data_IF_121340440949
#
_entry.id   IF_121340440949
#
_cell.length_a   1.000
_cell.length_b   1.000
_cell.length_c   1.000
_cell.angle_alpha   90.00
_cell.angle_beta   90.00
_cell.angle_gamma   90.00
#
_symmetry.space_group_name_H-M   'P 1'
#
loop_
_entity.id
_entity.type
_entity.pdbx_description
1 polymer ?
#
# COMPACT_ATOMS: atom_id res chain seq x y z
N UNK A 1 9.08 -6.36 -11.19
CA UNK A 1 9.15 -5.48 -10.63
C UNK A 1 8.54 -4.47 -12.35
N UNK A 2 7.42 -3.24 -12.06
CA UNK A 2 6.61 -2.82 -13.54
C UNK A 2 7.97 -1.95 -14.45
N UNK A 3 8.72 -1.40 -13.51
CA UNK A 3 9.91 -0.16 -14.14
C UNK A 3 10.61 -1.63 -15.27
N UNK A 4 10.79 -2.61 -14.97
CA UNK A 4 11.18 -3.99 -15.58
C UNK A 4 10.53 -4.24 -16.94
N UNK A 5 9.43 -4.41 -16.87
CA UNK A 5 8.42 -4.78 -18.00
C UNK A 5 8.28 -3.21 -18.72
N UNK A 6 7.84 -2.31 -17.96
CA UNK A 6 8.10 -1.20 -18.98
C UNK A 6 9.22 0.07 -18.56
N UNK A 7 9.95 -0.41 -19.37
CA UNK A 7 11.87 0.47 -19.30
C UNK A 7 11.42 2.24 -19.26
N UNK A 8 10.89 2.41 -20.25
CA UNK A 8 10.20 4.29 -20.41
C UNK A 8 9.42 5.10 -19.43
N UNK A 9 8.64 4.10 -18.17
CA UNK A 9 7.81 4.44 -17.64
C UNK A 9 8.70 5.04 -16.62
N UNK A 10 8.09 6.38 -16.11
CA UNK A 10 9.01 7.05 -14.80
C UNK A 10 8.19 6.60 -13.76
N UNK A 11 8.83 5.84 -12.84
CA UNK A 11 7.90 5.33 -11.66
C UNK A 11 8.12 6.26 -10.23
N UNK A 12 7.57 6.95 -9.50
CA UNK A 12 7.54 7.63 -8.19
C UNK A 12 7.03 6.31 -7.06
N UNK A 13 7.56 5.97 -6.05
CA UNK A 13 7.78 5.71 -4.77
C UNK A 13 7.30 6.48 -4.08
N UNK A 14 5.83 6.18 -3.14
CA UNK A 14 5.58 7.31 -2.23
C UNK A 14 5.38 6.15 -0.91
N UNK A 15 6.10 6.48 -0.18
CA UNK A 15 5.76 5.87 1.48
C UNK A 15 6.59 6.56 2.49
N UNK A 16 5.86 6.86 3.91
CA UNK A 16 5.96 7.88 4.78
C UNK A 16 7.11 7.47 5.70
N UNK A 17 7.59 6.57 6.24
CA UNK A 17 8.39 5.61 6.76
C UNK A 17 9.84 5.85 5.72
N UNK A 18 10.88 6.66 5.89
CA UNK A 18 12.39 7.08 5.45
C UNK A 18 12.98 6.25 5.45
N UNK A 19 13.09 4.82 6.17
CA UNK A 19 13.96 3.82 6.53
C UNK A 19 13.08 2.58 4.89
N UNK A 20 12.16 2.55 4.72
CA UNK A 20 11.18 1.90 4.08
C UNK A 20 11.86 2.65 2.59
N UNK A 21 12.09 3.54 2.66
CA UNK A 21 12.18 4.48 0.74
C UNK A 21 13.75 3.78 1.02
N UNK A 22 14.74 3.86 1.94
CA UNK A 22 16.26 3.25 1.53
C UNK A 22 16.16 1.81 1.29
N UNK A 23 15.65 1.43 2.08
CA UNK A 23 15.32 -0.49 1.77
C UNK A 23 15.14 -0.54 -0.04
N UNK A 24 13.74 -0.05 -0.23
CA UNK A 24 13.72 0.36 -1.73
C UNK A 24 14.43 0.52 -2.72
N UNK A 25 15.20 2.34 -1.76
CA UNK A 25 16.00 2.88 -3.42
C UNK A 25 17.45 1.23 -3.34
N UNK A 26 18.00 1.02 -2.28
CA UNK A 26 18.94 -0.08 -2.14
C UNK A 26 18.79 -1.35 -3.46
N UNK A 27 16.88 -1.97 -3.04
CA UNK A 27 16.67 -2.80 -4.10
C UNK A 27 16.95 -2.16 -5.70
N UNK A 28 16.49 -1.10 -6.15
CA UNK A 28 16.32 -0.01 -7.01
C UNK A 28 17.73 0.01 -7.65
N UNK A 29 18.58 0.41 -7.31
CA UNK A 29 20.05 0.54 -7.36
C UNK A 29 20.64 -1.41 -7.59
N UNK A 30 20.18 -2.13 -6.75
CA UNK A 30 20.76 -3.17 -7.18
C UNK A 30 20.04 -4.20 -8.36
N UNK A 31 19.19 -3.30 -8.56
CA UNK A 31 18.38 -4.18 -9.91
C UNK A 31 18.83 -2.80 -10.89
N UNK A 32 19.62 -1.88 -11.17
CA UNK A 32 19.58 -0.97 -12.26
C UNK A 32 18.65 -0.05 -12.87
N UNK A 33 17.91 0.11 -12.16
CA UNK A 33 16.53 0.57 -12.51
C UNK A 33 16.86 2.14 -11.53
N UNK A 34 15.84 3.12 -12.54
CA UNK A 34 15.44 4.01 -11.59
C UNK A 34 13.98 4.37 -11.34
N UNK A 35 14.31 4.61 -10.26
CA UNK A 35 12.73 5.18 -9.66
C UNK A 35 12.84 6.58 -8.83
N UNK A 36 12.02 7.66 -8.76
CA UNK A 36 11.92 8.42 -7.88
C UNK A 36 11.22 8.53 -6.71
N UNK A 37 11.77 9.15 -5.33
CA UNK A 37 11.22 8.54 -4.28
C UNK A 37 10.53 10.04 -3.48
N UNK A 38 9.43 9.93 -2.76
CA UNK A 38 8.77 10.83 -2.37
C UNK A 38 8.44 10.50 -1.05
N UNK A 39 8.67 10.60 0.41
CA UNK A 39 8.56 10.82 2.01
C UNK A 39 7.24 11.79 1.73
N UNK A 40 5.69 10.74 1.75
CA UNK A 40 4.58 11.52 2.04
C UNK A 40 3.91 10.21 2.48
N UNK A 41 3.02 10.58 3.45
CA UNK A 41 1.37 10.00 3.47
C UNK A 41 0.66 9.85 1.94
N UNK A 42 0.24 8.34 2.04
CA UNK A 42 -0.75 8.41 0.92
C UNK A 42 -2.59 9.45 1.02
N UNK A 43 -2.90 10.36 2.07
CA UNK A 43 -3.61 10.54 2.19
C UNK A 43 -2.79 12.21 1.21
N UNK A 44 -2.05 12.25 1.79
CA UNK A 44 -0.87 14.22 1.39
C UNK A 44 -0.69 13.98 0.30
N UNK A 45 -0.93 12.76 -0.75
CA UNK A 45 -0.30 12.80 -2.28
C UNK A 45 -0.84 13.74 -3.06
N UNK A 46 -1.54 14.67 -2.44
CA UNK A 46 -2.22 15.71 -3.34
C UNK A 46 -1.09 17.59 -2.93
N UNK A 47 -0.57 17.15 -2.15
CA UNK A 47 0.63 18.05 -1.37
C UNK A 47 1.86 17.83 -1.95
N UNK A 48 2.39 16.75 -2.31
CA UNK A 48 3.35 16.32 -2.86
C UNK A 48 4.10 17.67 -3.91
N UNK A 49 2.79 17.32 -4.89
CA UNK A 49 3.13 18.39 -6.49
C UNK A 49 3.10 16.98 -7.39
N UNK A 50 2.98 15.69 -6.75
CA UNK A 50 2.73 14.52 -7.74
C UNK A 50 1.76 14.86 -8.30
N UNK A 51 2.01 14.54 -9.54
CA UNK A 51 1.13 14.62 -10.87
C UNK A 51 0.79 15.56 -11.61
N UNK A 52 -0.02 15.50 -12.87
CA UNK A 52 -0.97 14.07 -13.53
C UNK A 52 0.15 13.26 -13.72
N UNK A 53 -0.37 11.68 -13.48
CA UNK A 53 0.18 10.62 -13.57
C UNK A 53 -1.07 9.70 -14.53
N UNK A 54 -0.19 8.71 -15.32
CA UNK A 54 -1.26 8.10 -16.65
C UNK A 54 -1.72 6.79 -15.43
N UNK A 55 -1.06 6.23 -14.14
CA UNK A 55 -1.19 5.64 -13.72
C UNK A 55 -1.01 5.04 -11.84
N UNK A 56 -1.92 4.52 -10.91
CA UNK A 56 -1.64 4.86 -9.69
C UNK A 56 -1.69 3.68 -9.17
N UNK A 57 -1.20 3.14 -8.16
CA UNK A 57 -0.73 1.36 -8.05
C UNK A 57 -0.47 2.02 -6.53
N UNK A 58 -1.04 0.88 -6.05
CA UNK A 58 -0.87 0.41 -4.43
C UNK A 58 -0.86 -1.33 -4.39
N UNK A 59 -0.04 -1.55 -2.98
CA UNK A 59 -0.40 -2.83 -2.76
C UNK A 59 -0.07 -3.30 -1.61
N UNK A 60 -1.05 -4.02 -0.75
CA UNK A 60 -1.13 -4.27 0.90
C UNK A 60 -1.18 -3.24 1.70
N UNK A 61 -1.60 -1.35 1.31
CA UNK A 61 -1.88 -0.83 1.85
C UNK A 61 -3.40 -0.42 2.83
N UNK A 62 -4.25 -0.94 2.17
CA UNK A 62 -5.42 -0.54 2.55
C UNK A 62 -5.97 -1.34 4.29
N UNK A 63 -5.98 -2.68 3.99
CA UNK A 63 -5.94 -3.75 4.86
C UNK A 63 -6.06 -3.13 6.52
N UNK A 64 -4.67 -2.83 6.78
CA UNK A 64 -4.47 -1.77 7.95
C UNK A 64 -4.91 -0.53 8.09
N UNK A 65 -4.86 0.49 6.85
CA UNK A 65 -5.77 1.81 7.03
C UNK A 65 -6.55 1.56 7.96
N UNK A 66 -7.22 2.83 8.66
CA UNK A 66 -8.60 3.08 9.60
C UNK A 66 -9.71 3.55 8.55
N UNK A 67 -10.93 3.03 8.21
CA UNK A 67 -11.66 3.71 7.30
C UNK A 67 -11.76 5.22 6.40
N UNK A 68 -11.69 5.89 7.22
CA UNK A 68 -11.53 7.41 7.14
C UNK A 68 -10.07 7.44 6.20
N UNK A 69 -8.83 7.09 6.69
CA UNK A 69 -7.55 6.77 5.85
C UNK A 69 -7.73 6.08 3.99
N UNK A 70 -8.34 5.01 4.52
CA UNK A 70 -8.79 4.21 2.87
C UNK A 70 -9.89 5.44 2.02
N UNK A 71 -10.16 6.15 2.62
CA UNK A 71 -11.07 6.85 1.86
C UNK A 71 -10.32 8.39 1.47
N UNK A 72 -9.40 8.97 2.86
CA UNK A 72 -8.48 10.10 2.12
C UNK A 72 -7.27 9.60 0.87
N UNK A 73 -6.53 8.56 1.37
CA UNK A 73 -6.12 8.03 0.04
C UNK A 73 -6.39 7.84 -1.54
N UNK A 74 -7.86 7.07 -1.48
CA UNK A 74 -7.98 6.72 -2.28
C UNK A 74 -8.27 8.34 -3.41
N UNK A 75 -8.61 9.68 -2.27
CA UNK A 75 -9.33 10.51 -2.88
C UNK A 75 -7.66 11.53 -3.31
N UNK A 76 -7.01 11.45 -2.82
CA UNK A 76 -5.26 11.79 -2.87
C UNK A 76 -5.16 11.21 -4.04
N UNK A 77 -5.45 9.58 -4.48
CA UNK A 77 -4.56 9.03 -5.53
C UNK A 77 -5.79 9.53 -6.83
N UNK A 78 -6.87 9.70 -7.03
CA UNK A 78 -7.69 9.70 -7.91
C UNK A 78 -7.73 11.39 -8.36
N UNK A 79 -7.13 12.51 -7.40
CA UNK A 79 -7.02 13.42 -8.00
C UNK A 79 -5.07 13.52 -8.26
N UNK A 80 -4.41 13.07 -7.99
CA UNK A 80 -3.06 12.79 -8.89
C UNK A 80 -2.80 12.41 -9.91
N UNK A 81 -4.38 11.67 -10.55
CA UNK A 81 -4.19 11.02 -12.23
C UNK A 81 -4.93 12.58 -12.78
N UNK A 82 -3.93 11.97 -14.42
CA UNK A 82 -4.97 12.85 -15.19
C UNK A 82 -6.05 12.60 -15.72
N UNK A 83 -7.04 12.74 -16.29
CA UNK A 83 -8.32 12.36 -16.72
C UNK A 83 -8.12 11.14 -17.76
N UNK A 84 -8.73 9.97 -17.28
CA UNK A 84 -8.68 9.12 -18.10
C UNK A 84 -7.48 8.29 -17.77
N UNK A 85 -6.98 8.45 -16.41
CA UNK A 85 -5.80 7.82 -15.84
C UNK A 85 -5.85 6.21 -15.04
N UNK A 86 -5.46 5.58 -14.89
CA UNK A 86 -5.63 4.10 -14.26
C UNK A 86 -5.34 4.19 -12.99
N UNK A 87 -6.26 3.24 -12.18
CA UNK A 87 -5.91 2.75 -10.96
C UNK A 87 -5.97 1.24 -10.93
N UNK A 88 -4.77 0.66 -10.25
CA UNK A 88 -4.59 -0.64 -9.83
C UNK A 88 -4.12 -0.63 -8.45
N UNK A 89 -4.89 -1.76 -7.88
CA UNK A 89 -4.84 -2.16 -6.60
C UNK A 89 -4.64 -3.61 -6.38
N UNK A 90 -3.66 -3.82 -5.54
CA UNK A 90 -3.40 -5.26 -4.68
C UNK A 90 -3.53 -5.24 -3.23
N UNK A 91 -4.63 -5.76 -2.82
CA UNK A 91 -4.89 -6.21 -1.40
C UNK A 91 -5.64 -7.26 -0.62
N UNK A 92 -5.90 -7.07 0.58
CA UNK A 92 -6.65 -7.88 1.35
C UNK A 92 -8.08 -7.94 0.66
N UNK A 93 -8.75 -8.15 -0.53
CA UNK A 93 -10.34 -8.07 -0.84
C UNK A 93 -11.06 -8.72 0.38
N UNK A 94 -12.59 -8.93 -0.38
CA UNK A 94 -13.62 -9.51 0.37
C UNK A 94 -12.97 -11.13 0.73
N UNK A 95 -13.39 -11.52 2.37
CA UNK A 95 -12.72 -13.45 2.10
C UNK A 95 -14.28 -14.11 2.20
N UNK A 96 -14.08 -14.34 0.53
CA UNK A 96 -16.01 -14.86 0.43
C UNK A 96 -15.60 -16.56 0.87
N UNK A 97 -14.85 -16.80 1.01
CA UNK A 97 -15.11 -18.37 1.88
C UNK A 97 -14.39 -18.26 3.26
N UNK A 98 -15.52 -19.15 3.82
CA UNK A 98 -14.88 -19.59 5.43
C UNK A 98 -13.59 -19.43 5.93
N UNK A 99 -12.95 -20.47 4.75
CA UNK A 99 -11.18 -20.71 4.62
C UNK A 99 -10.68 -19.41 4.43
N UNK A 100 -10.79 -18.64 3.35
CA UNK A 100 -10.07 -17.49 3.48
C UNK A 100 -10.99 -16.08 5.06
N UNK A 101 -11.35 -16.09 5.43
CA UNK A 101 -12.23 -15.61 6.22
C UNK A 101 -11.53 -16.02 8.23
N UNK A 102 -11.25 -17.54 7.58
CA UNK A 102 -10.11 -18.17 8.61
C UNK A 102 -8.96 -17.67 8.81
N UNK A 103 -8.09 -17.85 7.60
CA UNK A 103 -7.24 -17.62 7.15
C UNK A 103 -6.79 -16.33 7.43
N UNK A 104 -7.75 -15.01 7.18
CA UNK A 104 -7.08 -14.02 7.57
C UNK A 104 -7.27 -13.12 8.93
N UNK A 105 -7.59 -14.13 9.99
CA UNK A 105 -7.73 -13.90 11.14
C UNK A 105 -6.73 -13.49 11.89
N UNK A 106 -5.49 -14.33 10.93
CA UNK A 106 -4.11 -14.25 11.34
C UNK A 106 -3.37 -12.92 10.78
N UNK A 107 -4.11 -12.30 10.07
CA UNK A 107 -3.92 -10.39 9.80
C UNK A 107 -4.74 -10.02 10.55
N UNK A 108 -6.15 -9.95 10.70
CA UNK A 108 -6.50 -9.40 11.56
C UNK A 108 -6.26 -9.29 13.39
N UNK A 109 -5.40 -10.28 13.32
CA UNK A 109 -4.87 -9.94 14.95
C UNK A 109 -3.61 -9.41 14.71
N UNK A 110 -2.77 -9.27 14.04
CA UNK A 110 -1.70 -8.42 13.48
C UNK A 110 -2.15 -6.63 13.60
N UNK A 111 -3.24 -6.50 12.42
CA UNK A 111 -3.39 -5.17 11.99
C UNK A 111 -4.57 -4.56 12.89
N UNK A 112 -5.17 -5.08 13.77
CA UNK A 112 -6.39 -5.13 14.36
C UNK A 112 -7.49 -5.43 13.60
N UNK A 113 -8.93 -5.71 14.01
CA UNK A 113 -9.90 -6.34 13.59
C UNK A 113 -10.56 -4.71 12.98
N UNK A 114 -10.60 -4.03 13.79
CA UNK A 114 -11.58 -2.86 13.30
C UNK A 114 -11.56 -1.67 12.01
N UNK A 115 -9.62 -1.96 12.15
CA UNK A 115 -8.65 -1.57 10.20
C UNK A 115 -9.40 -2.60 9.12
N UNK A 116 -9.02 -4.19 9.69
CA UNK A 116 -9.05 -5.02 8.42
C UNK A 116 -10.47 -5.69 8.08
N UNK A 117 -11.41 -5.65 9.19
CA UNK A 117 -12.73 -6.35 8.99
C UNK A 117 -13.99 -5.86 7.94
N UNK A 118 -13.71 -4.63 7.40
CA UNK A 118 -14.30 -3.73 6.67
C UNK A 118 -12.93 -4.22 5.44
N UNK A 119 -12.29 -4.34 4.71
CA UNK A 119 -11.56 -5.44 3.93
C UNK A 119 -12.08 -6.94 3.29
N UNK A 120 -12.27 -7.24 5.15
CA UNK A 120 -12.93 -8.87 4.41
C UNK A 120 -13.91 -8.86 4.23
N UNK A 121 -14.96 -8.03 4.62
CA UNK A 121 -16.49 -7.50 4.21
C UNK A 121 -16.46 -6.61 2.44
N UNK A 122 -15.75 -6.79 1.78
CA UNK A 122 -15.49 -6.25 1.01
C UNK A 122 -15.79 -4.41 0.59
N UNK A 123 -15.16 -3.88 1.42
CA UNK A 123 -15.52 -2.13 1.46
C UNK A 123 -14.68 -1.71 0.26
N UNK A 124 -13.92 -2.35 -0.38
CA UNK A 124 -13.11 -1.62 -1.54
C UNK A 124 -13.60 -1.32 -2.92
N UNK A 125 -14.30 -1.78 -3.34
CA UNK A 125 -15.17 -1.70 -4.63
C UNK A 125 -16.45 -0.26 -4.14
N UNK A 126 -16.89 -0.42 -2.50
CA UNK A 126 -17.49 0.58 -2.55
C UNK A 126 -17.00 2.14 -2.59
N UNK A 127 -15.51 1.95 -1.86
CA UNK A 127 -14.63 3.07 -1.69
C UNK A 127 -14.29 4.01 -2.87
N UNK A 128 -13.83 2.58 -4.16
CA UNK A 128 -13.18 3.30 -5.05
C UNK A 128 -14.46 4.47 -5.97
N UNK A 129 -16.03 3.22 -5.92
CA UNK A 129 -16.72 4.52 -6.86
C UNK A 129 -16.97 5.43 -5.80
N UNK A 130 -17.14 5.43 -4.50
CA UNK A 130 -16.86 6.71 -3.66
C UNK A 130 -16.01 8.05 -3.89
N UNK A 131 -14.71 7.63 -4.42
CA UNK A 131 -13.78 8.33 -4.62
C UNK A 131 -13.56 8.90 -6.38
N UNK A 132 -14.97 8.54 -6.69
CA UNK A 132 -14.58 8.97 -8.41
C UNK A 132 -14.06 7.98 -9.37
N UNK A 133 -13.22 7.15 -9.09
CA UNK A 133 -13.19 6.22 -10.01
C UNK A 133 -14.01 5.53 -10.83
N UNK A 134 -14.17 5.17 -11.84
CA UNK A 134 -14.94 4.25 -12.96
C UNK A 134 -14.23 3.23 -13.16
N UNK A 135 -15.15 1.95 -13.26
CA UNK A 135 -15.14 1.14 -14.43
C UNK A 135 -13.95 -0.17 -13.32
N UNK A 136 -13.52 0.01 -11.85
CA UNK A 136 -12.69 -0.71 -11.48
C UNK A 136 -13.43 -1.85 -11.08
N UNK A 137 -12.36 -2.58 -11.71
CA UNK A 137 -13.85 -4.22 -11.61
C UNK A 137 -12.23 -5.17 -11.19
N UNK A 138 -12.29 -5.90 -9.98
CA UNK A 138 -11.70 -7.02 -9.58
C UNK A 138 -11.36 -8.21 -10.38
N UNK A 139 -10.05 -7.89 -10.79
CA UNK A 139 -9.44 -8.99 -12.24
C UNK A 139 -9.34 -10.21 -11.77
N UNK A 140 -8.95 -10.20 -10.63
CA UNK A 140 -8.41 -11.70 -10.06
C UNK A 140 -8.63 -11.57 -7.90
N UNK A 141 -8.86 -12.83 -7.86
CA UNK A 141 -8.92 -13.08 -6.33
C UNK A 141 -8.10 -14.39 -6.17
N UNK A 142 -6.62 -14.29 -5.44
CA UNK A 142 -5.70 -15.30 -5.27
C UNK A 142 -6.29 -15.19 -3.82
N UNK A 143 -6.03 -16.83 -3.42
CA UNK A 143 -6.38 -17.30 -2.29
C UNK A 143 -4.56 -17.22 -1.63
N UNK A 144 -4.40 -17.04 -0.74
CA UNK A 144 -3.14 -17.18 0.08
C UNK A 144 -3.20 -17.64 1.17
N UNK A 145 -1.86 -18.17 1.81
CA UNK A 145 -1.60 -19.31 3.32
C UNK A 145 -2.55 -17.93 4.67
N UNK A 146 -2.86 -16.42 3.90
CA UNK A 146 -2.79 -15.38 5.12
C UNK A 146 -4.29 -14.72 4.53
N UNK A 147 -5.13 -15.47 3.77
CA UNK A 147 -6.42 -15.12 3.24
C UNK A 147 -6.45 -14.55 1.75
N UNK A 148 -7.56 -14.26 1.36
CA UNK A 148 -6.99 -13.55 0.01
C UNK A 148 -6.91 -12.39 -0.86
N UNK A 149 -6.34 -12.18 -1.59
CA UNK A 149 -5.81 -11.16 -2.09
C UNK A 149 -6.40 -10.32 -3.45
N UNK A 150 -6.89 -9.65 -3.33
CA UNK A 150 -7.73 -9.06 -4.97
C UNK A 150 -7.17 -8.38 -5.56
N UNK A 151 -7.19 -8.41 -6.78
CA UNK A 151 -6.33 -7.74 -7.38
C UNK A 151 -7.70 -6.66 -8.61
N UNK A 152 -7.37 -4.94 -8.09
CA UNK A 152 -8.63 -4.28 -8.37
C UNK A 152 -7.82 -4.13 -9.37
N UNK A 153 -8.50 -3.60 -10.72
CA UNK A 153 -7.86 -2.61 -11.94
C UNK A 153 -9.23 -1.94 -12.97
N UNK A 154 -9.09 -0.60 -13.02
CA UNK A 154 -9.95 0.12 -13.76
C UNK A 154 -9.84 -0.67 -15.32
N UNK A 155 -10.86 -0.37 -16.05
CA UNK A 155 -10.86 -0.90 -17.84
C UNK A 155 -9.57 -0.10 -18.17
N UNK A 156 -8.47 -0.78 -18.95
CA UNK A 156 -7.94 0.28 -19.96
C UNK A 156 -8.67 1.20 -20.96
N UNK A 157 -8.64 2.60 -20.65
CA UNK A 157 -8.88 3.63 -21.37
C UNK A 157 -7.81 3.27 -22.70
N UNK A 158 -8.41 3.03 -23.93
CA UNK A 158 -7.09 2.81 -24.89
C UNK A 158 -6.36 4.06 -25.02
N UNK A 159 -5.34 3.85 -24.43
CA UNK A 159 -4.27 5.36 -23.94
C UNK A 159 -3.04 4.73 -23.70
N UNK A 160 -1.72 5.41 -24.49
CA UNK A 160 -0.34 4.88 -24.54
C UNK A 160 0.30 5.27 -22.91
N UNK A 161 1.32 4.47 -22.77
CA UNK A 161 2.06 3.95 -21.38
C UNK A 161 2.84 5.05 -21.19
N UNK A 162 2.09 6.06 -20.28
CA UNK A 162 3.22 7.22 -19.54
C UNK A 162 3.22 7.08 -18.30
N UNK A 163 3.55 7.78 -17.50
CA UNK A 163 4.51 7.80 -15.94
C UNK A 163 3.39 7.06 -15.20
N UNK A 164 3.82 6.45 -14.16
CA UNK A 164 3.33 5.22 -13.43
C UNK A 164 3.85 5.84 -11.45
N UNK A 165 2.84 6.16 -10.75
CA UNK A 165 2.89 6.34 -9.89
C UNK A 165 2.88 5.01 -9.05
N UNK A 166 3.23 4.60 -7.90
CA UNK A 166 3.40 3.86 -7.04
C UNK A 166 3.31 3.72 -5.78
N UNK A 167 1.85 4.17 -4.98
CA UNK A 167 1.75 4.31 -3.78
C UNK A 167 2.09 2.99 -3.22
N UNK A 168 3.13 2.86 -2.46
CA UNK A 168 3.35 1.56 -1.59
C UNK A 168 3.95 2.05 0.44
N UNK A 169 3.17 1.85 0.66
CA UNK A 169 2.97 1.64 2.18
C UNK A 169 3.77 0.48 2.46
N UNK A 170 4.79 0.20 2.51
CA UNK A 170 5.53 -1.39 3.33
C UNK A 170 6.03 -0.69 4.38
N UNK A 171 5.11 -1.57 5.23
CA UNK A 171 5.38 -1.45 6.57
C UNK A 171 7.10 -2.54 7.01
N UNK A 172 8.06 -2.50 7.78
CA UNK A 172 8.85 -3.44 8.48
C UNK A 172 8.64 -4.54 8.66
N UNK A 173 7.09 -4.87 8.78
CA UNK A 173 6.37 -6.19 8.97
C UNK A 173 6.15 -7.04 7.83
N UNK A 174 5.84 -6.73 6.59
CA UNK A 174 5.29 -6.87 5.26
C UNK A 174 6.54 -7.65 5.18
N UNK A 175 7.41 -6.93 5.03
CA UNK A 175 8.93 -7.48 4.61
C UNK A 175 9.18 -8.23 5.14
N UNK A 176 9.51 -8.51 6.50
CA UNK A 176 9.90 -9.87 7.26
C UNK A 176 8.30 -10.78 6.93
N UNK A 177 7.43 -10.44 6.85
CA UNK A 177 5.90 -11.86 6.46
C UNK A 177 6.28 -12.25 5.20
N UNK A 178 7.23 -11.62 4.30
CA UNK A 178 7.40 -11.93 3.00
C UNK A 178 8.69 -12.92 2.78
N UNK A 179 9.58 -13.11 3.78
CA UNK A 179 10.75 -13.60 3.62
C UNK A 179 11.66 -12.79 2.77
N UNK A 180 12.03 -11.35 2.97
CA UNK A 180 12.67 -10.77 1.99
C UNK A 180 13.66 -10.25 3.04
N UNK A 181 13.70 -10.22 4.34
CA UNK A 181 14.23 -9.83 5.35
C UNK A 181 14.69 -10.49 6.51
N UNK A 182 15.50 -10.76 7.32
CA UNK A 182 15.33 -10.76 8.61
C UNK A 182 15.13 -9.49 9.50
N UNK A 183 14.31 -9.04 10.54
CA UNK A 183 13.97 -7.85 11.73
C UNK A 183 15.29 -7.00 12.23
N UNK A 184 15.15 -5.79 11.04
CA UNK A 184 16.63 -4.79 11.95
C UNK A 184 16.51 -4.70 13.31
N UNK A 185 17.38 -5.37 14.08
CA UNK A 185 17.78 -4.94 15.39
C UNK A 185 17.06 -3.19 15.93
N UNK A 186 16.53 -3.06 16.02
CA UNK A 186 16.17 -1.42 16.82
C UNK A 186 17.07 -1.31 17.65
N UNK A 187 18.13 -1.12 17.66
CA UNK A 187 19.20 -0.37 17.97
C UNK A 187 19.59 1.29 17.89
N UNK A 188 18.78 1.69 18.09
CA UNK A 188 19.53 3.73 18.24
C UNK A 188 18.42 4.28 17.10
N UNK A 189 17.26 4.44 17.60
CA UNK A 189 16.60 5.58 17.10
C UNK A 189 17.00 6.86 17.77
N UNK A 190 17.73 7.70 17.64
CA UNK A 190 17.60 8.85 17.86
C UNK A 190 16.20 10.13 17.63
N UNK A 191 16.13 10.69 18.45
CA UNK A 191 14.93 11.89 18.93
C UNK A 191 14.76 12.90 17.49
N UNK A 192 13.71 12.85 16.88
CA UNK A 192 13.06 14.05 16.44
C UNK A 192 11.94 14.32 16.71
N UNK A 193 10.99 15.18 16.92
CA UNK A 193 9.56 15.14 17.49
C UNK A 193 9.43 15.80 16.98
N UNK A 194 8.14 15.93 15.56
CA UNK A 194 7.42 17.01 15.20
C UNK A 194 6.16 16.81 14.25
N UNK A 195 5.74 15.45 14.39
CA UNK A 195 4.91 14.91 13.11
C UNK A 195 3.60 14.04 13.61
N UNK A 196 2.88 14.78 14.37
CA UNK A 196 1.26 13.80 14.79
C UNK A 196 1.65 12.48 15.65
N UNK A 197 1.20 13.42 16.66
CA UNK A 197 1.43 12.85 17.97
C UNK A 197 0.47 11.50 18.67
N UNK A 198 -1.21 11.59 17.04
CA UNK A 198 -1.03 10.21 17.36
C UNK A 198 -1.03 9.21 16.45
N UNK A 199 0.12 9.30 15.09
CA UNK A 199 0.99 8.26 14.60
C UNK A 199 1.83 8.00 15.50
N UNK A 200 2.63 8.35 16.21
CA UNK A 200 4.02 7.63 17.05
C UNK A 200 3.44 7.15 18.32
N UNK A 201 1.77 6.95 18.40
CA UNK A 201 1.04 5.81 19.44
C UNK A 201 0.57 5.04 18.16
N UNK A 202 0.45 4.54 17.10
CA UNK A 202 0.23 3.50 16.29
C UNK A 202 1.72 2.43 16.05
N UNK A 203 2.55 2.87 16.52
CA UNK A 203 4.48 2.25 15.89
C UNK A 203 4.50 1.86 17.95
N UNK A 204 3.92 2.30 18.56
CA UNK A 204 4.45 2.46 20.47
C UNK A 204 3.93 1.67 20.85
N UNK A 205 2.70 0.52 20.81
CA UNK A 205 1.83 -0.28 21.41
C UNK A 205 2.89 -1.73 22.25
N UNK A 206 3.30 -2.01 23.49
CA UNK A 206 4.16 -2.90 23.23
C UNK A 206 3.11 -4.75 23.76
N UNK A 207 3.02 -5.36 22.57
CA UNK A 207 2.99 -6.40 22.54
C UNK A 207 3.68 -7.41 21.93
N UNK A 208 5.00 -7.15 22.13
CA UNK A 208 5.60 -7.88 21.18
C UNK A 208 7.19 -7.64 22.78
N UNK A 209 7.00 -8.83 23.35
CA UNK A 209 7.94 -9.60 24.60
C UNK A 209 7.58 -10.70 24.44
N UNK A 210 8.16 -12.10 23.38
CA UNK A 210 8.32 -13.06 23.84
C UNK A 210 9.50 -13.94 23.98
N UNK A 211 9.68 -14.48 24.53
CA UNK A 211 10.87 -15.12 25.53
C UNK A 211 12.57 -15.44 24.36
N UNK A 212 13.90 -15.08 24.99
CA UNK A 212 14.71 -15.75 24.27
C UNK A 212 14.77 -16.68 24.66
N UNK A 213 15.78 -18.17 23.68
CA UNK A 213 16.34 -19.00 23.96
C UNK A 213 17.66 -18.66 23.06
#
# INVERSE_FOLDING_TARGET
MMKRQCPAARVIGVDPDPVVLEIARAKAIKAGIAIGWTEAMGDELARTGIGPVDKAVSSLVFHQCPLPMKRAILAAMHGTLRPGGALLIADYGEQRSRTMRFLFRQIQRLDGFENTQPNADGVLPKLFAAAGFERVVERQSIPTPTGSISIYASAPNGGNYGICLHVNMLTCGQLAAQGLFDQPKVENMGRDKHASHEYQNWYRHPFLAWPRR
#
